data_IF_300611069248
#
_entry.id   IF_300611069248
#
_cell.length_a   1.000
_cell.length_b   1.000
_cell.length_c   1.000
_cell.angle_alpha   90.00
_cell.angle_beta   90.00
_cell.angle_gamma   90.00
#
_symmetry.space_group_name_H-M   'P 1'
#
loop_
_entity.id
_entity.type
_entity.pdbx_description
1 polymer ?
#
# COMPACT_ATOMS: atom_id res chain seq x y z
N UNK A 1 19.23 21.21 25.72
CA UNK A 1 19.31 20.09 24.31
C UNK A 1 18.49 18.87 24.53
N UNK A 2 17.33 19.30 23.07
CA UNK A 2 16.36 18.51 23.58
C UNK A 2 16.56 17.19 22.99
N UNK A 3 16.35 15.84 23.61
CA UNK A 3 16.25 14.58 23.27
C UNK A 3 16.13 14.13 21.97
N UNK A 4 15.53 14.77 21.12
CA UNK A 4 15.04 14.55 19.82
C UNK A 4 15.79 14.11 18.62
N UNK A 5 17.44 14.69 19.10
CA UNK A 5 18.11 14.23 17.54
C UNK A 5 18.66 12.92 17.46
N UNK A 6 18.61 11.98 18.37
CA UNK A 6 19.41 10.78 18.41
C UNK A 6 18.75 9.46 17.49
N UNK A 7 16.90 10.21 16.97
CA UNK A 7 15.88 9.18 16.54
C UNK A 7 15.79 9.71 15.22
N UNK A 8 16.73 10.28 14.92
CA UNK A 8 16.87 10.74 12.94
C UNK A 8 16.90 9.14 11.67
N UNK A 9 16.92 8.28 12.42
CA UNK A 9 18.03 7.07 11.81
C UNK A 9 16.51 6.15 11.46
N UNK A 10 15.40 5.84 12.13
CA UNK A 10 14.10 4.77 12.53
C UNK A 10 13.05 5.00 11.69
N UNK A 11 12.48 5.22 10.84
CA UNK A 11 10.97 5.68 10.86
C UNK A 11 10.55 4.03 11.93
N UNK A 12 9.84 4.66 12.46
CA UNK A 12 8.70 3.59 13.24
C UNK A 12 7.90 2.15 12.33
N UNK A 13 8.05 1.13 12.58
CA UNK A 13 7.18 0.12 12.41
C UNK A 13 5.97 0.93 12.19
N UNK A 14 5.01 1.47 13.30
CA UNK A 14 4.08 1.78 13.04
C UNK A 14 3.59 2.90 11.87
N UNK A 15 4.22 3.52 11.53
CA UNK A 15 4.67 4.76 10.47
C UNK A 15 4.64 4.08 9.52
N UNK A 16 5.50 3.46 9.21
CA UNK A 16 5.63 2.43 7.83
C UNK A 16 4.06 1.82 7.55
N UNK A 17 3.43 1.21 8.87
CA UNK A 17 2.41 0.39 8.67
C UNK A 17 1.07 1.46 8.56
N UNK A 18 1.30 2.58 8.88
CA UNK A 18 0.16 3.14 9.09
C UNK A 18 0.24 3.86 7.31
N UNK A 19 1.73 4.83 6.76
CA UNK A 19 1.47 5.00 5.40
C UNK A 19 1.30 4.08 4.43
N UNK A 20 1.85 2.35 4.31
CA UNK A 20 1.17 1.30 3.65
C UNK A 20 -0.15 1.36 3.54
N UNK A 21 -1.06 1.13 5.01
CA UNK A 21 -2.51 1.01 5.01
C UNK A 21 -3.20 2.47 4.40
N UNK A 22 -2.55 3.23 3.67
CA UNK A 22 -2.75 5.22 3.19
C UNK A 22 -3.02 4.70 1.42
N UNK A 23 -1.84 4.12 1.49
CA UNK A 23 -1.70 3.50 -0.07
C UNK A 23 -3.01 2.58 -0.49
N UNK A 24 -3.24 1.53 0.42
CA UNK A 24 -4.50 0.76 0.31
C UNK A 24 -5.70 1.20 0.00
N UNK A 25 -6.06 2.33 1.01
CA UNK A 25 -7.17 3.14 1.31
C UNK A 25 -7.54 4.16 0.13
N UNK A 26 -6.25 4.41 -0.48
CA UNK A 26 -5.94 5.51 -1.48
C UNK A 26 -6.08 4.35 -3.03
N UNK A 27 -5.59 3.64 -2.75
CA UNK A 27 -6.42 2.19 -4.27
C UNK A 27 -7.80 1.71 -4.44
N UNK A 28 -8.70 1.29 -3.03
CA UNK A 28 -9.86 1.13 -3.25
C UNK A 28 -10.48 2.19 -3.60
N UNK A 29 -10.22 3.88 -3.06
CA UNK A 29 -10.32 4.96 -3.48
C UNK A 29 -10.70 4.99 -4.93
N UNK A 30 -9.40 4.66 -5.24
CA UNK A 30 -9.38 4.35 -6.74
C UNK A 30 -10.50 3.80 -7.33
N UNK A 31 -10.24 2.21 -7.04
CA UNK A 31 -11.03 1.81 -7.65
C UNK A 31 -12.75 2.03 -7.61
N UNK A 32 -13.18 2.69 -6.77
CA UNK A 32 -14.42 3.02 -6.91
C UNK A 32 -14.69 4.23 -7.38
N UNK A 33 -13.84 4.84 -7.37
CA UNK A 33 -14.04 6.91 -8.08
C UNK A 33 -13.36 6.88 -9.59
N UNK A 34 -12.89 5.44 -9.85
CA UNK A 34 -12.00 5.35 -11.43
C UNK A 34 -12.86 4.59 -11.91
N UNK A 35 -12.46 3.35 -11.77
CA UNK A 35 -12.68 1.78 -11.97
C UNK A 35 -14.14 1.75 -12.43
N UNK A 36 -14.98 2.05 -10.63
CA UNK A 36 -16.61 1.59 -10.88
C UNK A 36 -17.49 3.06 -11.75
N UNK A 37 -16.89 4.12 -11.53
CA UNK A 37 -17.46 5.24 -12.22
C UNK A 37 -17.09 5.49 -14.07
N UNK A 38 -16.02 4.82 -14.50
CA UNK A 38 -15.58 4.68 -16.14
C UNK A 38 -15.73 3.90 -16.41
N UNK A 39 -16.57 2.56 -15.99
CA UNK A 39 -16.55 1.39 -16.81
C UNK A 39 -15.32 0.65 -16.78
N UNK A 40 -14.60 0.73 -16.25
CA UNK A 40 -13.05 -0.09 -16.47
C UNK A 40 -13.10 -1.59 -16.26
N UNK A 41 -13.63 -2.00 -15.54
CA UNK A 41 -13.78 -3.08 -15.09
C UNK A 41 -14.23 -4.08 -16.01
N UNK A 42 -14.81 -3.72 -16.81
CA UNK A 42 -14.77 -4.24 -18.31
C UNK A 42 -13.91 -4.78 -19.30
N UNK A 43 -12.83 -4.39 -18.90
CA UNK A 43 -11.63 -4.63 -19.16
C UNK A 43 -10.50 -5.31 -18.56
N UNK A 44 -11.30 -5.57 -16.99
CA UNK A 44 -10.32 -5.87 -16.09
C UNK A 44 -10.87 -7.82 -15.78
N UNK A 45 -10.34 -8.83 -15.98
CA UNK A 45 -10.70 -10.05 -16.28
C UNK A 45 -10.52 -10.91 -14.72
N UNK A 46 -12.09 -10.90 -14.25
CA UNK A 46 -12.41 -11.90 -13.27
C UNK A 46 -12.69 -10.41 -11.74
N UNK A 47 -12.59 -8.98 -11.99
CA UNK A 47 -13.31 -7.95 -11.91
C UNK A 47 -14.93 -8.34 -11.27
N UNK A 48 -14.89 -8.25 -9.70
CA UNK A 48 -16.37 -8.52 -9.26
C UNK A 48 -16.60 -6.86 -8.16
N UNK A 49 -17.23 -5.97 -8.96
CA UNK A 49 -17.66 -4.87 -8.43
C UNK A 49 -18.19 -4.45 -6.95
N UNK A 50 -17.51 -4.05 -6.27
CA UNK A 50 -18.20 -3.84 -4.34
C UNK A 50 -17.39 -4.86 -3.86
N UNK A 51 -16.42 -6.03 -4.48
CA UNK A 51 -15.70 -6.94 -3.74
C UNK A 51 -14.16 -7.04 -3.77
N UNK A 52 -13.34 -6.81 -2.49
CA UNK A 52 -12.26 -7.42 -2.22
C UNK A 52 -11.84 -8.82 -3.16
N UNK A 53 -11.35 -8.33 -4.29
CA UNK A 53 -10.90 -8.99 -5.52
C UNK A 53 -9.34 -9.36 -6.20
N UNK A 54 -9.34 -10.08 -7.29
CA UNK A 54 -7.64 -10.42 -7.55
C UNK A 54 -7.00 -9.25 -7.59
N UNK A 55 -7.34 -8.09 -8.09
CA UNK A 55 -7.15 -6.99 -8.59
C UNK A 55 -6.55 -6.43 -6.87
N UNK A 56 -6.87 -6.49 -5.73
CA UNK A 56 -6.53 -5.75 -4.82
C UNK A 56 -5.29 -6.47 -4.31
N UNK A 57 -5.72 -7.99 -4.26
CA UNK A 57 -4.66 -8.92 -3.74
C UNK A 57 -3.35 -9.17 -4.64
N UNK A 58 -3.49 -8.55 -6.04
CA UNK A 58 -2.06 -8.26 -6.80
C UNK A 58 -1.66 -6.51 -6.25
N UNK A 59 -2.47 -5.48 -6.16
CA UNK A 59 -2.32 -4.54 -5.32
C UNK A 59 -1.19 -4.34 -4.00
N UNK A 60 -2.19 -4.58 -3.44
CA UNK A 60 -1.27 -5.54 -2.01
C UNK A 60 -0.16 -6.29 -2.19
N UNK A 61 0.04 -7.44 -2.99
CA UNK A 61 1.42 -7.92 -3.10
C UNK A 61 2.50 -7.24 -3.78
N UNK A 62 2.07 -6.29 -4.80
CA UNK A 62 2.69 -4.74 -5.73
C UNK A 62 3.29 -4.12 -4.23
N UNK A 63 2.85 -3.45 -3.63
CA UNK A 63 2.67 -2.58 -2.55
C UNK A 63 3.77 -3.60 -1.21
N UNK A 64 3.01 -4.62 -0.57
CA UNK A 64 4.07 -5.10 -0.15
C UNK A 64 5.48 -5.79 -0.66
N UNK A 65 5.39 -5.88 -1.85
CA UNK A 65 6.98 -6.09 -2.73
C UNK A 65 7.90 -4.91 -2.85
N UNK A 66 7.23 -4.11 -3.08
CA UNK A 66 7.94 -2.44 -2.81
C UNK A 66 8.44 -2.51 -1.73
N UNK A 67 7.38 -2.30 -0.40
CA UNK A 67 7.97 -2.24 0.59
C UNK A 67 8.92 -2.79 1.07
N UNK A 68 8.87 -4.19 0.38
CA UNK A 68 10.46 -5.21 0.78
C UNK A 68 11.56 -4.74 0.57
N UNK A 69 11.10 -4.20 -1.42
CA UNK A 69 12.22 -3.99 -1.65
C UNK A 69 13.07 -2.86 -1.69
N UNK A 70 11.91 -1.62 -0.72
CA UNK A 70 12.71 -0.23 -0.72
C UNK A 70 13.22 -0.23 0.81
N UNK A 71 12.24 -0.89 1.72
CA UNK A 71 12.93 -1.26 2.75
C UNK A 71 13.86 -2.61 3.09
N UNK A 72 14.89 -2.79 2.49
CA UNK A 72 15.79 -3.97 3.03
C UNK A 72 15.83 -3.97 4.34
N UNK A 73 15.17 -4.77 5.07
CA UNK A 73 15.63 -5.21 6.64
C UNK A 73 16.95 -5.68 6.69
N UNK A 74 18.03 -4.42 6.77
CA UNK A 74 19.33 -4.59 7.40
C UNK A 74 19.28 -5.54 8.50
N UNK A 75 19.18 -6.86 8.40
CA UNK A 75 19.08 -7.54 9.66
C UNK A 75 21.24 -7.28 10.06
N UNK A 76 21.14 -6.37 10.37
CA UNK A 76 22.18 -6.08 11.93
C UNK A 76 22.91 -7.67 11.96
N UNK A 77 23.60 -8.15 11.56
CA UNK A 77 24.74 -9.15 11.88
C UNK A 77 25.81 -8.22 13.05
#
# INVERSE_FOLDING_TARGET
MTPQETEAKRTPGIVRFAVWLTFLDTWVLFEETVVDRYGLWQYMPYYRVAKFCLWDIGAMALLGFLVWRFFPRRRGA
#
